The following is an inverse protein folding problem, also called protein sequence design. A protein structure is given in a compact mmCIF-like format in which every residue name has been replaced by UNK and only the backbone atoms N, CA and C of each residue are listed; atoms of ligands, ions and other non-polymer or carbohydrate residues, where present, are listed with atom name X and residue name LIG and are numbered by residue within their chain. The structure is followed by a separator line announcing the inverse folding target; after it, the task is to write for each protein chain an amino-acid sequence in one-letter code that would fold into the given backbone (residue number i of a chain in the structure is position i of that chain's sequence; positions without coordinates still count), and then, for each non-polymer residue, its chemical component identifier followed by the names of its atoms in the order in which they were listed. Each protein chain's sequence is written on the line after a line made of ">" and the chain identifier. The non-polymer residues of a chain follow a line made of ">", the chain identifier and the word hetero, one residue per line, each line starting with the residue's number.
data_IF_703001454965
#
_entry.id   IF_703001454965
#
_cell.length_a   1.000
_cell.length_b   1.000
_cell.length_c   1.000
_cell.angle_alpha   90.00
_cell.angle_beta   90.00
_cell.angle_gamma   90.00
#
_symmetry.space_group_name_H-M   'P 1'
#
loop_
_entity.id
_entity.type
_entity.pdbx_description
1 polymer ?
#
# COMPACT_ATOMS: atom_id res chain seq x y z
N UNK A 1 -24.83 0.13 56.52
CA UNK A 1 -26.43 -0.39 57.34
C UNK A 1 -26.49 -1.46 57.09
N UNK A 2 -25.03 -2.21 57.14
CA UNK A 2 -25.62 -3.86 58.56
C UNK A 2 -27.08 -4.70 58.00
N UNK A 3 -26.16 -5.89 57.90
CA UNK A 3 -27.00 -7.08 57.65
C UNK A 3 -27.77 -7.33 59.49
N UNK A 4 -28.16 -8.58 59.67
CA UNK A 4 -27.80 -9.75 59.57
C UNK A 4 -28.74 -11.01 59.45
N UNK A 5 -28.21 -12.47 59.44
CA UNK A 5 -28.17 -13.49 60.33
C UNK A 5 -29.78 -14.28 59.93
N UNK A 6 -30.08 -15.72 60.01
CA UNK A 6 -28.86 -16.88 60.02
C UNK A 6 -30.01 -17.67 60.22
N UNK A 7 -30.16 -19.23 59.10
CA UNK A 7 -30.04 -20.62 59.92
C UNK A 7 -29.82 -21.78 59.13
N UNK A 8 -29.06 -22.37 59.55
CA UNK A 8 -28.41 -23.74 58.87
C UNK A 8 -29.31 -24.96 59.44
N UNK A 9 -29.63 -25.99 59.03
CA UNK A 9 -28.44 -26.86 59.88
C UNK A 9 -27.72 -28.29 58.69
N UNK A 10 -27.24 -28.58 59.28
CA UNK A 10 -25.95 -29.84 58.67
C UNK A 10 -26.26 -31.29 59.04
N UNK A 11 -25.37 -31.61 58.63
CA UNK A 11 -25.08 -33.10 58.48
C UNK A 11 -24.99 -34.06 57.15
N UNK A 12 -24.31 -35.18 57.10
CA UNK A 12 -23.09 -35.57 57.11
C UNK A 12 -22.67 -36.76 56.62
N UNK A 13 -21.60 -37.41 56.41
CA UNK A 13 -20.70 -38.34 56.22
C UNK A 13 -19.59 -38.45 55.51
N UNK A 14 -18.12 -38.13 55.98
CA UNK A 14 -17.49 -39.74 56.10
C UNK A 14 -17.26 -40.79 54.97
N UNK A 15 -16.05 -41.17 54.89
CA UNK A 15 -14.59 -40.92 54.61
C UNK A 15 -14.22 -41.75 53.73
N UNK A 16 -12.13 -41.57 54.01
CA UNK A 16 -11.76 -42.45 52.75
C UNK A 16 -10.69 -41.87 52.54
N UNK A 17 -9.43 -42.02 53.29
CA UNK A 17 -8.22 -42.03 53.44
C UNK A 17 -6.81 -43.02 52.28
N UNK A 18 -5.93 -42.11 51.62
CA UNK A 18 -5.43 -42.59 51.09
C UNK A 18 -4.42 -43.29 51.03
N UNK A 19 -3.21 -43.35 49.69
CA UNK A 19 -2.03 -44.20 49.35
C UNK A 19 -1.41 -44.74 48.33
N UNK A 20 -0.31 -44.61 48.13
CA UNK A 20 0.18 -44.47 46.78
C UNK A 20 0.94 -45.11 45.81
N UNK A 21 0.92 -44.87 44.54
CA UNK A 21 2.31 -45.08 43.51
C UNK A 21 3.10 -44.12 42.63
N UNK A 22 3.98 -43.57 42.79
CA UNK A 22 5.05 -43.48 42.09
C UNK A 22 4.89 -43.90 40.62
N UNK A 23 4.54 -42.72 39.95
CA UNK A 23 4.50 -42.28 38.24
C UNK A 23 6.34 -41.82 38.25
N UNK A 24 7.05 -42.28 37.80
CA UNK A 24 9.01 -42.17 37.43
C UNK A 24 8.78 -40.82 36.56
N UNK A 25 9.27 -39.55 37.34
CA UNK A 25 9.23 -38.51 36.80
C UNK A 25 10.71 -38.68 36.13
N UNK A 26 10.88 -38.38 35.06
CA UNK A 26 12.42 -39.00 34.03
C UNK A 26 13.30 -37.28 34.62
N UNK A 27 13.70 -37.18 35.21
CA UNK A 27 14.76 -35.89 35.89
C UNK A 27 15.41 -35.14 34.86
N UNK A 28 15.58 -33.91 34.48
CA UNK A 28 16.41 -33.19 33.46
C UNK A 28 17.71 -33.25 34.73
N UNK A 29 19.09 -33.88 33.79
CA UNK A 29 19.92 -34.23 34.57
C UNK A 29 21.48 -33.34 33.61
N UNK A 30 21.44 -32.06 34.16
CA UNK A 30 22.44 -31.36 33.47
C UNK A 30 23.70 -32.00 33.55
N UNK A 31 24.30 -32.50 32.59
CA UNK A 31 26.02 -32.58 32.82
C UNK A 31 26.80 -31.83 31.88
N UNK A 32 27.28 -30.66 32.63
CA UNK A 32 28.45 -30.07 31.90
C UNK A 32 29.84 -30.55 32.24
N UNK A 33 31.01 -30.58 30.99
CA UNK A 33 32.21 -30.89 31.21
C UNK A 33 32.60 -31.92 29.75
N UNK A 34 32.86 -31.06 28.98
CA UNK A 34 35.00 -30.78 28.48
C UNK A 34 35.21 -31.79 27.96
N UNK A 35 35.99 -32.60 26.98
CA UNK A 35 36.42 -31.37 26.04
C UNK A 35 37.40 -32.12 24.80
N UNK A 36 37.61 -31.22 24.28
CA UNK A 36 38.30 -31.39 22.84
C UNK A 36 38.15 -32.64 21.58
N UNK A 37 38.08 -31.88 20.47
CA UNK A 37 38.42 -32.08 19.43
C UNK A 37 39.12 -32.97 18.66
N UNK A 38 38.68 -33.45 17.45
CA UNK A 38 38.95 -33.54 16.42
C UNK A 38 38.27 -33.05 14.69
N UNK A 39 38.56 -32.11 14.32
CA UNK A 39 37.77 -32.04 12.76
C UNK A 39 37.62 -32.97 11.91
N UNK A 40 36.37 -33.82 11.45
CA UNK A 40 36.77 -34.15 10.18
C UNK A 40 35.29 -33.58 9.31
N UNK A 41 35.49 -32.72 8.09
CA UNK A 41 34.37 -32.30 7.02
C UNK A 41 34.91 -32.95 6.78
N UNK A 42 33.98 -33.86 5.97
CA UNK A 42 34.02 -34.51 4.91
C UNK A 42 33.14 -33.44 3.71
N UNK A 43 33.55 -32.54 2.87
CA UNK A 43 32.80 -32.26 1.85
C UNK A 43 32.60 -32.69 0.93
N UNK A 44 31.23 -33.54 0.25
CA UNK A 44 31.25 -33.48 -0.97
C UNK A 44 30.70 -32.26 -1.75
N UNK A 45 31.07 -32.02 -2.69
CA UNK A 45 30.58 -31.22 -3.32
C UNK A 45 31.00 -31.37 -4.54
N UNK A 46 29.86 -32.15 -5.74
CA UNK A 46 29.31 -32.38 -6.80
C UNK A 46 28.20 -32.50 -7.03
N UNK A 47 27.71 -31.54 -8.10
CA UNK A 47 27.18 -31.71 -9.45
C UNK A 47 26.88 -30.22 -10.05
N UNK A 48 27.30 -29.72 -10.74
CA UNK A 48 26.83 -28.68 -11.23
C UNK A 48 26.23 -29.39 -12.98
N UNK A 49 24.87 -29.07 -13.12
CA UNK A 49 25.08 -29.07 -14.16
C UNK A 49 23.51 -29.66 -14.45
N UNK A 50 22.59 -28.93 -13.88
CA UNK A 50 20.80 -28.93 -14.28
C UNK A 50 20.84 -27.62 -14.43
N UNK A 51 20.38 -27.50 -15.71
CA UNK A 51 19.66 -26.23 -16.48
C UNK A 51 18.22 -26.49 -16.08
N UNK A 52 17.70 -25.03 -15.62
CA UNK A 52 16.22 -24.50 -14.49
C UNK A 52 15.26 -25.02 -15.87
N UNK A 53 14.31 -26.31 -15.72
CA UNK A 53 12.91 -26.26 -16.47
C UNK A 53 12.43 -25.44 -15.43
N UNK A 54 11.50 -24.63 -16.14
CA UNK A 54 10.64 -23.35 -15.73
C UNK A 54 9.55 -24.20 -14.67
N UNK A 55 10.15 -24.05 -13.73
CA UNK A 55 9.17 -24.39 -12.35
C UNK A 55 7.62 -23.80 -12.84
N UNK A 56 6.59 -24.71 -12.66
CA UNK A 56 5.19 -24.83 -12.76
C UNK A 56 4.63 -24.38 -10.87
N UNK A 57 4.12 -22.82 -10.91
CA UNK A 57 3.84 -22.52 -9.52
C UNK A 57 2.87 -23.93 -9.29
N UNK A 58 3.43 -24.61 -8.64
CA UNK A 58 3.31 -25.63 -7.44
C UNK A 58 2.37 -25.25 -6.88
N UNK A 59 1.27 -25.28 -6.50
CA UNK A 59 0.40 -25.44 -5.42
C UNK A 59 0.69 -26.35 -4.22
N UNK A 60 1.11 -25.52 -3.34
CA UNK A 60 2.02 -26.08 -1.75
C UNK A 60 0.32 -26.97 -1.60
N UNK A 61 1.20 -28.46 -2.03
CA UNK A 61 0.21 -29.36 -1.19
C UNK A 61 0.25 -29.50 0.25
N UNK A 62 -0.91 -29.11 0.58
CA UNK A 62 -1.20 -29.63 1.96
C UNK A 62 -0.72 -30.70 2.39
N UNK A 63 0.02 -30.71 3.37
CA UNK A 63 1.27 -32.27 4.03
C UNK A 63 0.09 -32.66 5.35
N UNK A 64 -0.48 -33.80 4.68
CA UNK A 64 -1.39 -34.48 6.15
C UNK A 64 -0.43 -34.83 6.76
N UNK A 65 0.55 -35.42 6.47
CA UNK A 65 1.28 -36.70 7.47
C UNK A 65 2.93 -36.80 6.65
N UNK A 66 3.72 -36.49 7.42
CA UNK A 66 5.12 -36.79 7.20
C UNK A 66 5.55 -37.63 7.77
N UNK A 67 6.31 -38.72 7.06
CA UNK A 67 6.81 -39.86 8.18
C UNK A 67 8.42 -39.85 7.14
N UNK A 68 9.63 -40.58 8.50
CA UNK A 68 10.90 -40.94 8.10
C UNK A 68 10.88 -41.67 8.89
N UNK A 69 11.54 -42.84 8.02
CA UNK A 69 11.96 -44.12 8.28
C UNK A 69 13.14 -44.27 7.84
N UNK A 70 14.13 -44.96 8.92
CA UNK A 70 15.75 -44.98 8.19
C UNK A 70 16.09 -46.27 9.19
N UNK A 71 16.87 -47.39 7.85
CA UNK A 71 17.46 -48.58 8.43
C UNK A 71 18.89 -48.64 8.10
N UNK A 72 19.69 -48.67 8.88
CA UNK A 72 21.41 -48.61 8.87
C UNK A 72 21.92 -50.38 9.25
N UNK A 73 22.62 -50.32 8.20
CA UNK A 73 23.43 -52.12 8.34
C UNK A 73 24.81 -52.01 7.40
N UNK A 74 25.54 -52.90 7.84
CA UNK A 74 27.13 -53.11 7.44
C UNK A 74 27.80 -52.59 6.17
N UNK A 75 26.67 -52.47 4.90
CA UNK A 75 26.59 -52.24 3.91
C UNK A 75 26.50 -50.90 3.28
N UNK A 76 25.72 -50.09 4.02
CA UNK A 76 25.05 -48.76 4.29
C UNK A 76 23.66 -48.64 4.70
N UNK A 77 23.34 -47.15 4.92
CA UNK A 77 22.16 -46.85 5.09
C UNK A 77 21.09 -46.34 4.65
N UNK A 78 19.76 -46.60 4.58
CA UNK A 78 18.57 -46.49 3.42
C UNK A 78 17.84 -45.43 4.47
N UNK A 79 17.36 -44.13 4.07
CA UNK A 79 16.40 -43.42 4.45
C UNK A 79 15.01 -43.15 3.20
N UNK A 80 14.11 -43.68 4.03
CA UNK A 80 12.61 -42.98 3.14
C UNK A 80 11.98 -42.15 3.99
N UNK A 81 12.07 -40.77 3.04
CA UNK A 81 10.68 -39.73 3.19
C UNK A 81 9.78 -40.10 2.80
N UNK A 82 8.31 -40.15 3.33
CA UNK A 82 7.39 -40.34 2.66
C UNK A 82 6.33 -38.89 3.13
N UNK A 83 5.96 -38.73 2.30
CA UNK A 83 4.36 -38.07 2.64
C UNK A 83 3.09 -38.04 2.34
N UNK A 84 2.10 -38.06 3.03
CA UNK A 84 0.99 -38.23 2.47
C UNK A 84 0.65 -36.58 1.99
N UNK A 85 -0.22 -36.20 0.74
CA UNK A 85 -0.61 -35.18 0.44
C UNK A 85 -2.29 -35.07 1.00
N UNK A 86 -2.62 -34.13 1.36
CA UNK A 86 -4.17 -34.44 0.98
C UNK A 86 -4.42 -34.51 -0.37
N UNK A 87 -5.54 -34.97 -0.95
CA UNK A 87 -5.96 -34.90 -2.36
C UNK A 87 -6.11 -33.47 -2.23
N UNK A 88 -6.08 -32.79 -3.78
CA UNK A 88 -6.92 -31.47 -3.83
C UNK A 88 -8.01 -31.75 -3.53
N UNK A 89 -8.57 -30.74 -3.27
CA UNK A 89 -9.99 -30.75 -2.30
C UNK A 89 -10.73 -31.00 -3.72
N UNK A 90 -11.59 -31.71 -3.38
CA UNK A 90 -12.67 -31.90 -4.60
C UNK A 90 -13.16 -30.43 -5.48
N UNK A 91 -12.85 -30.36 -6.76
CA UNK A 91 -13.42 -28.94 -7.51
C UNK A 91 -14.04 -28.03 -6.66
N UNK A 92 -13.34 -26.97 -5.96
CA UNK A 92 -13.81 -25.54 -5.11
C UNK A 92 -14.77 -25.10 -6.43
N UNK A 93 -16.23 -25.04 -5.55
CA UNK A 93 -17.25 -24.41 -6.79
C UNK A 93 -16.29 -23.16 -7.26
N UNK A 94 -16.46 -22.93 -8.78
CA UNK A 94 -16.45 -22.16 -9.21
C UNK A 94 -16.48 -20.49 -8.45
N UNK A 95 -15.32 -19.66 -7.74
CA UNK A 95 -15.98 -18.66 -7.41
C UNK A 95 -16.28 -17.47 -8.34
N UNK A 96 -17.56 -17.01 -8.66
CA UNK A 96 -17.72 -15.90 -9.66
C UNK A 96 -18.02 -14.36 -9.01
N UNK A 97 -17.96 -13.32 -9.06
CA UNK A 97 -18.20 -12.35 -8.37
C UNK A 97 -17.82 -11.22 -9.39
N UNK A 98 -18.83 -9.68 -9.05
CA UNK A 98 -18.62 -8.50 -9.61
C UNK A 98 -17.87 -7.87 -8.92
N UNK A 99 -17.27 -7.20 -9.49
CA UNK A 99 -15.83 -6.05 -8.75
C UNK A 99 -16.47 -4.66 -9.13
N UNK A 100 -16.33 -3.50 -8.90
CA UNK A 100 -17.03 -2.39 -8.80
C UNK A 100 -15.63 -1.71 -7.75
N UNK A 101 -14.63 -0.95 -8.83
CA UNK A 101 -14.17 0.38 -7.99
C UNK A 101 -14.32 1.89 -8.60
N UNK A 102 -14.39 2.13 -7.70
CA UNK A 102 -14.77 4.21 -7.78
C UNK A 102 -13.47 4.89 -7.36
N UNK A 103 -11.93 5.35 -7.81
CA UNK A 103 -10.91 5.47 -7.48
C UNK A 103 -10.55 6.98 -7.92
N UNK A 104 -10.66 7.76 -6.65
CA UNK A 104 -10.13 9.11 -6.61
C UNK A 104 -8.66 9.09 -6.58
N UNK A 105 -8.23 10.39 -7.71
CA UNK A 105 -6.79 10.43 -7.62
C UNK A 105 -6.48 11.93 -7.21
N UNK A 106 -5.76 12.42 -6.01
CA UNK A 106 -5.41 13.86 -5.84
C UNK A 106 -3.77 13.54 -5.68
N UNK A 107 -3.66 14.73 -7.26
CA UNK A 107 -2.57 15.49 -7.38
C UNK A 107 -1.88 16.10 -5.70
N UNK A 108 -1.36 15.94 -5.21
CA UNK A 108 -0.89 16.43 -4.01
C UNK A 108 1.11 16.93 -4.55
N UNK A 109 1.28 17.91 -3.68
CA UNK A 109 3.04 18.27 -4.24
C UNK A 109 4.30 17.52 -4.00
N UNK A 110 3.91 16.31 -3.39
CA UNK A 110 5.57 15.65 -2.79
C UNK A 110 4.67 13.92 -3.53
N UNK A 111 3.01 14.02 -3.46
CA UNK A 111 2.67 12.61 -3.76
C UNK A 111 1.00 12.42 -4.33
N UNK A 112 1.04 11.20 -4.96
CA UNK A 112 -0.38 11.41 -5.54
C UNK A 112 -1.15 10.44 -4.61
N UNK A 113 -2.45 10.90 -4.03
CA UNK A 113 -3.16 10.24 -2.95
C UNK A 113 -4.40 9.04 -3.94
N UNK A 114 -4.73 8.11 -3.30
CA UNK A 114 -5.28 7.18 -3.94
C UNK A 114 -6.57 6.59 -2.88
N UNK A 115 -7.54 6.67 -3.36
CA UNK A 115 -8.46 6.31 -2.76
C UNK A 115 -9.86 5.54 -3.28
N UNK A 116 -9.64 4.28 -3.48
CA UNK A 116 -10.43 3.10 -3.79
C UNK A 116 -11.57 2.98 -2.86
N UNK A 117 -13.02 2.74 -3.51
CA UNK A 117 -14.07 2.14 -2.81
C UNK A 117 -14.20 1.25 -3.84
N UNK A 118 -14.03 -0.02 -3.29
CA UNK A 118 -14.49 -1.51 -3.53
C UNK A 118 -16.17 -1.84 -3.45
N UNK A 119 -16.83 -2.14 -4.18
CA UNK A 119 -17.51 -3.20 -3.86
C UNK A 119 -17.57 -4.20 -4.65
N UNK A 120 -17.84 -5.48 -4.25
CA UNK A 120 -17.90 -7.02 -4.77
C UNK A 120 -19.20 -7.43 -4.42
N UNK A 121 -19.66 -8.55 -5.57
CA UNK A 121 -21.00 -8.94 -5.21
C UNK A 121 -20.89 -10.48 -5.85
N UNK A 122 -20.73 -11.26 -4.58
CA UNK A 122 -20.72 -12.57 -5.13
C UNK A 122 -21.67 -13.25 -5.74
N UNK A 123 -21.98 -13.95 -6.84
CA UNK A 123 -22.59 -14.64 -7.86
C UNK A 123 -22.79 -15.90 -7.42
N UNK A 124 -21.58 -16.34 -7.26
CA UNK A 124 -21.60 -17.60 -7.43
C UNK A 124 -20.54 -18.38 -6.49
N UNK A 125 -20.32 -19.27 -5.56
CA UNK A 125 -19.21 -19.50 -4.39
C UNK A 125 -19.46 -18.55 -2.88
N UNK A 126 -18.15 -19.51 -2.03
CA UNK A 126 -18.05 -17.90 -0.81
C UNK A 126 -16.53 -17.84 -1.08
N UNK A 127 -16.16 -16.60 -0.98
CA UNK A 127 -14.66 -16.43 -0.62
C UNK A 127 -14.34 -16.38 0.64
N UNK A 128 -12.95 -16.62 0.93
CA UNK A 128 -12.62 -16.61 2.37
C UNK A 128 -11.45 -15.28 2.03
N UNK A 129 -11.25 -15.18 0.65
CA UNK A 129 -10.28 -13.98 0.44
C UNK A 129 -10.66 -13.16 -1.13
N UNK A 130 -10.02 -11.90 -0.94
CA UNK A 130 -10.20 -11.06 -2.14
C UNK A 130 -8.97 -10.88 -2.45
N UNK A 131 -8.68 -11.19 -4.19
CA UNK A 131 -6.99 -11.18 -4.02
C UNK A 131 -7.63 -10.54 -5.85
N UNK A 132 -6.84 -9.03 -5.38
CA UNK A 132 -6.90 -7.63 -6.39
C UNK A 132 -5.05 -7.44 -6.92
N UNK A 133 -4.55 -7.93 -8.04
CA UNK A 133 -3.61 -7.40 -8.66
C UNK A 133 -3.13 -5.90 -8.71
N UNK A 134 -2.34 -5.14 -8.09
CA UNK A 134 -1.60 -4.18 -7.82
C UNK A 134 -0.99 -3.90 -9.15
N UNK A 135 -1.67 -3.23 -9.75
CA UNK A 135 -0.72 -2.39 -11.25
C UNK A 135 -0.69 -1.09 -11.37
N UNK A 136 0.69 -0.77 -11.71
CA UNK A 136 1.32 0.25 -11.73
C UNK A 136 2.00 0.93 -10.25
N UNK A 137 3.03 2.32 -10.08
CA UNK A 137 2.71 2.76 -8.72
C UNK A 137 2.14 3.32 -7.84
N UNK A 138 2.90 2.83 -6.39
CA UNK A 138 2.21 2.78 -5.27
C UNK A 138 2.10 1.99 -4.32
N UNK A 139 1.44 2.77 -3.38
CA UNK A 139 1.79 1.71 -1.93
C UNK A 139 0.21 1.82 -1.21
N UNK A 140 -0.06 0.69 -0.59
CA UNK A 140 -1.27 0.68 -0.24
C UNK A 140 -0.78 0.91 1.35
N UNK A 141 -1.35 1.74 1.89
CA UNK A 141 -1.18 2.75 3.46
C UNK A 141 -2.54 1.88 4.45
N UNK A 142 -3.65 1.80 3.45
CA UNK A 142 -4.86 1.13 4.83
C UNK A 142 -5.94 0.87 3.77
N UNK A 143 -6.57 -0.37 4.86
CA UNK A 143 -8.33 -0.72 4.73
C UNK A 143 -8.77 -0.74 5.55
N UNK A 144 -9.83 -0.46 5.22
CA UNK A 144 -11.31 0.20 5.76
C UNK A 144 -12.30 -0.87 5.61
N UNK A 145 -13.22 -1.72 5.99
CA UNK A 145 -14.11 -2.43 5.64
C UNK A 145 -14.68 -3.13 6.87
N UNK A 146 -15.88 -3.53 6.78
CA UNK A 146 -17.24 -4.63 7.59
C UNK A 146 -16.82 -5.39 7.13
N UNK A 147 -16.87 -6.53 7.84
CA UNK A 147 -16.40 -8.21 7.83
C UNK A 147 -14.73 -8.65 7.54
N UNK A 148 -13.82 -7.68 7.15
CA UNK A 148 -12.76 -7.40 6.64
C UNK A 148 -12.04 -8.11 8.18
N UNK A 149 -11.18 -9.46 8.33
CA UNK A 149 -10.68 -9.97 9.29
C UNK A 149 -8.88 -9.49 9.36
N UNK A 150 -8.34 -9.45 7.99
CA UNK A 150 -7.31 -8.60 8.05
C UNK A 150 -7.12 -8.57 6.42
N UNK A 151 -5.73 -7.45 5.61
CA UNK A 151 -5.35 -7.28 5.17
C UNK A 151 -3.78 -7.76 4.84
N UNK A 152 -3.45 -7.79 3.95
CA UNK A 152 -2.20 -8.30 3.68
C UNK A 152 -1.68 -7.67 2.15
N UNK A 153 -0.25 -7.22 1.55
CA UNK A 153 0.56 -6.98 0.49
C UNK A 153 1.17 -8.39 -0.19
N UNK A 154 0.67 -8.86 -1.13
CA UNK A 154 1.81 -10.06 -1.42
C UNK A 154 2.40 -9.44 -2.44
N UNK A 155 4.30 -9.91 -2.41
CA UNK A 155 5.01 -9.81 -3.50
C UNK A 155 5.29 -11.14 -4.28
N UNK A 156 5.26 -11.17 -5.30
CA UNK A 156 6.13 -12.95 -5.66
C UNK A 156 7.31 -12.26 -6.88
N UNK A 157 8.09 -13.53 -6.78
CA UNK A 157 9.23 -13.59 -6.97
C UNK A 157 9.41 -13.13 -8.16
N UNK A 158 8.47 -12.52 -9.14
CA UNK A 158 8.58 -11.75 -10.90
C UNK A 158 7.82 -10.26 -10.52
N UNK A 159 7.94 -9.97 -9.30
CA UNK A 159 7.50 -8.66 -8.80
C UNK A 159 6.45 -8.30 -8.66
N UNK A 160 5.58 -9.19 -9.26
CA UNK A 160 3.96 -8.78 -9.26
C UNK A 160 3.39 -8.76 -7.86
N UNK A 161 2.85 -8.10 -7.93
CA UNK A 161 2.14 -7.14 -6.15
C UNK A 161 0.76 -7.74 -6.35
N UNK A 162 0.20 -8.48 -5.03
CA UNK A 162 -1.51 -8.30 -5.20
C UNK A 162 -1.88 -8.45 -3.82
N UNK A 163 -2.96 -7.29 -3.62
CA UNK A 163 -3.67 -6.87 -2.64
C UNK A 163 -4.56 -7.95 -1.64
N UNK A 164 -4.31 -8.67 -0.52
CA UNK A 164 -5.15 -10.00 -0.12
C UNK A 164 -6.04 -9.03 0.75
N UNK A 165 -7.31 -9.70 0.67
CA UNK A 165 -8.16 -8.89 1.81
C UNK A 165 -8.89 -10.25 2.65
N UNK A 166 -8.86 -11.29 3.59
CA UNK A 166 -9.10 -11.90 3.94
C UNK A 166 -10.58 -11.55 5.09
N UNK A 167 -11.24 -12.19 4.81
CA UNK A 167 -12.95 -12.07 5.26
C UNK A 167 -12.45 -12.65 6.65
N UNK A 168 -13.90 -12.12 7.40
CA UNK A 168 -14.16 -12.86 8.67
C UNK A 168 -15.08 -13.92 8.42
N UNK A 169 -14.48 -15.20 8.92
CA UNK A 169 -15.37 -16.43 8.93
C UNK A 169 -17.00 -16.14 9.55
N UNK A 170 -17.75 -16.45 8.90
CA UNK A 170 -19.12 -15.85 8.99
C UNK A 170 -19.96 -16.69 8.24
N UNK A 171 -21.29 -17.23 8.85
CA UNK A 171 -22.46 -18.18 8.38
C UNK A 171 -22.95 -17.39 7.69
N UNK A 172 -23.01 -16.17 7.82
CA UNK A 172 -24.49 -15.40 6.99
C UNK A 172 -23.20 -14.74 5.71
N UNK A 173 -23.74 -14.55 4.74
CA UNK A 173 -23.46 -14.21 3.87
C UNK A 173 -23.04 -12.67 3.47
N UNK A 174 -22.31 -12.09 3.50
CA UNK A 174 -21.66 -10.48 3.81
C UNK A 174 -22.37 -9.98 2.02
N UNK A 175 -23.48 -9.14 2.26
CA UNK A 175 -23.17 -8.91 0.43
C UNK A 175 -24.28 -7.61 0.75
N UNK A 176 -23.35 -6.68 0.01
CA UNK A 176 -22.66 -6.57 -0.73
C UNK A 176 -20.92 -6.10 0.09
N UNK A 177 -20.29 -6.99 -0.35
CA UNK A 177 -18.66 -6.68 0.32
C UNK A 177 -17.97 -5.51 0.21
N UNK A 178 -18.15 -4.60 1.00
CA UNK A 178 -17.50 -2.87 0.32
C UNK A 178 -16.15 -2.76 1.37
N UNK A 179 -15.22 -1.65 0.77
CA UNK A 179 -14.03 -1.35 1.18
C UNK A 179 -13.61 -0.23 0.69
N UNK A 180 -13.02 0.48 1.39
CA UNK A 180 -12.00 1.63 1.58
C UNK A 180 -10.48 1.20 1.56
N UNK A 181 -9.85 0.89 1.06
CA UNK A 181 -8.85 1.10 0.18
C UNK A 181 -7.62 2.68 0.07
N UNK A 182 -6.87 2.97 0.72
CA UNK A 182 -6.05 4.19 0.70
C UNK A 182 -4.87 3.66 0.21
N UNK A 183 -4.37 4.29 -1.24
CA UNK A 183 -2.57 4.36 -1.10
C UNK A 183 -2.34 5.67 -1.45
N UNK A 184 -0.64 5.61 -1.67
CA UNK A 184 -0.13 6.43 -1.86
C UNK A 184 1.02 5.87 -2.94
N UNK A 185 1.35 7.48 -3.70
CA UNK A 185 2.43 7.50 -5.05
C UNK A 185 3.40 8.32 -4.74
N UNK A 186 4.16 8.14 -4.37
CA UNK A 186 5.13 9.19 -3.90
C UNK A 186 6.04 9.45 -5.25
N UNK A 187 6.50 11.24 -5.42
CA UNK A 187 6.68 11.37 -6.37
C UNK A 187 8.31 10.98 -6.56
N UNK A 188 9.09 10.85 -7.46
CA UNK A 188 10.45 10.80 -7.66
C UNK A 188 11.09 12.11 -7.28
N UNK A 189 12.14 12.09 -5.96
CA UNK A 189 12.73 13.71 -6.17
C UNK A 189 11.36 14.51 -5.35
N UNK A 190 12.02 16.05 -5.63
CA UNK A 190 11.86 16.87 -5.09
C UNK A 190 10.64 18.12 -6.67
N UNK A 191 10.43 17.11 -7.32
CA UNK A 191 10.06 17.64 -9.16
C UNK A 191 8.80 17.66 -8.92
N UNK A 192 7.80 17.95 -10.01
CA UNK A 192 6.56 17.28 -9.89
C UNK A 192 6.56 16.43 -11.11
N UNK A 193 5.73 15.17 -11.24
CA UNK A 193 6.03 14.03 -11.93
C UNK A 193 5.44 14.08 -13.39
N UNK A 194 6.66 13.67 -14.92
CA UNK A 194 5.72 14.03 -15.78
C UNK A 194 5.65 11.98 -16.20
N UNK A 195 4.71 11.57 -16.68
CA UNK A 195 4.54 10.13 -16.84
C UNK A 195 4.24 9.34 -15.92
N UNK A 196 3.50 9.83 -14.56
CA UNK A 196 3.60 8.76 -13.94
C UNK A 196 2.25 7.70 -13.97
N UNK A 197 2.67 6.74 -13.70
CA UNK A 197 1.76 5.49 -13.61
C UNK A 197 1.02 4.97 -12.78
N UNK A 198 -0.41 5.66 -12.35
CA UNK A 198 -0.66 5.61 -11.00
C UNK A 198 -1.13 4.12 -10.68
N UNK A 199 -1.57 3.47 -9.27
CA UNK A 199 -1.68 2.50 -9.11
C UNK A 199 -3.27 2.31 -9.67
N UNK A 200 -3.42 0.72 -9.64
CA UNK A 200 -4.38 0.74 -10.28
C UNK A 200 -5.07 -0.78 -9.62
N UNK A 201 -6.05 -1.19 -9.10
CA UNK A 201 -6.94 -2.52 -8.41
C UNK A 201 -7.32 -3.40 -9.25
N UNK A 202 -7.29 -4.70 -9.89
CA UNK A 202 -8.08 -5.60 -10.80
C UNK A 202 -7.85 -7.06 -9.92
N UNK A 203 -9.36 -7.57 -9.98
CA UNK A 203 -9.81 -8.72 -9.46
C UNK A 203 -9.36 -9.77 -10.60
N UNK A 204 -8.78 -11.29 -10.08
CA UNK A 204 -8.34 -11.93 -10.56
C UNK A 204 -9.50 -12.11 -11.62
N UNK A 205 -10.65 -12.48 -11.81
CA UNK A 205 -11.44 -12.38 -13.06
C UNK A 205 -11.84 -11.05 -13.12
N UNK A 206 -11.62 -10.25 -14.38
CA UNK A 206 -11.86 -8.90 -14.58
C UNK A 206 -13.37 -9.31 -15.64
N UNK A 207 -13.55 -10.60 -15.85
CA UNK A 207 -14.86 -10.47 -17.11
C UNK A 207 -16.18 -9.34 -16.23
N UNK A 208 -16.46 -9.13 -15.00
CA UNK A 208 -17.81 -8.10 -14.40
C UNK A 208 -16.98 -7.43 -13.43
N UNK A 209 -15.57 -6.87 -13.95
CA UNK A 209 -14.95 -5.40 -13.16
C UNK A 209 -15.01 -4.52 -14.26
N UNK A 210 -16.13 -3.48 -13.30
CA UNK A 210 -16.70 -2.14 -13.79
C UNK A 210 -15.79 -0.64 -12.90
N UNK A 211 -16.08 0.14 -13.48
CA UNK A 211 -15.89 1.71 -12.24
C UNK A 211 -16.06 2.99 -12.79
N UNK A 212 -15.57 3.63 -12.00
CA UNK A 212 -15.30 5.00 -12.38
C UNK A 212 -14.06 5.46 -11.75
N UNK A 213 -13.53 6.93 -12.03
CA UNK A 213 -11.99 7.08 -12.15
C UNK A 213 -12.37 8.50 -12.15
N UNK A 214 -12.21 9.30 -11.06
CA UNK A 214 -11.98 10.87 -10.89
C UNK A 214 -10.43 11.35 -10.18
N UNK A 215 -10.17 12.29 -11.49
CA UNK A 215 -8.70 13.01 -10.77
C UNK A 215 -9.27 14.38 -10.59
N UNK A 216 -8.51 14.55 -9.82
CA UNK A 216 -8.59 15.88 -8.85
C UNK A 216 -7.04 16.84 -9.69
N UNK A 217 -7.03 18.12 -9.46
CA UNK A 217 -5.50 18.66 -9.21
C UNK A 217 -5.38 19.35 -8.13
N UNK A 218 -4.91 18.79 -6.92
CA UNK A 218 -4.53 19.59 -6.01
C UNK A 218 -4.15 21.07 -5.87
N UNK A 219 -4.34 22.02 -4.46
CA UNK A 219 -4.41 23.42 -5.03
C UNK A 219 -3.32 23.44 -4.75
N UNK A 220 -2.70 24.22 -6.17
CA UNK A 220 -2.08 24.89 -6.81
C UNK A 220 -1.79 24.06 -7.92
N UNK A 221 -2.18 22.67 -8.38
CA UNK A 221 -1.60 22.26 -9.32
C UNK A 221 -3.00 21.19 -9.63
N UNK A 222 -2.14 21.43 -10.87
CA UNK A 222 -2.78 20.56 -12.13
C UNK A 222 -2.30 19.40 -12.79
N UNK A 223 -3.35 17.96 -12.54
CA UNK A 223 -3.45 16.94 -13.22
C UNK A 223 -3.65 17.02 -14.44
N UNK A 224 -2.93 16.61 -15.78
CA UNK A 224 -3.49 16.32 -17.15
C UNK A 224 -3.31 14.67 -17.61
N UNK A 225 -4.64 13.85 -17.99
CA UNK A 225 -3.96 12.42 -18.67
C UNK A 225 -3.23 12.69 -19.85
N UNK A 226 -2.18 11.70 -20.07
CA UNK A 226 -1.45 11.87 -21.41
C UNK A 226 -1.82 10.76 -21.85
N UNK A 227 -1.65 10.13 -21.48
CA UNK A 227 -2.11 8.69 -22.08
C UNK A 227 -3.43 7.72 -21.35
N UNK A 228 -4.72 6.75 -21.61
CA UNK A 228 -5.15 5.86 -21.24
C UNK A 228 -5.43 4.60 -21.91
N UNK A 229 -5.72 4.01 -21.36
CA UNK A 229 -6.28 2.22 -22.07
C UNK A 229 -7.36 1.92 -20.91
N UNK A 230 -8.42 1.64 -21.67
CA UNK A 230 -9.68 0.92 -21.14
C UNK A 230 -10.81 2.56 -20.64
N UNK A 231 -10.37 3.44 -20.93
CA UNK A 231 -10.95 4.91 -20.05
C UNK A 231 -12.03 5.51 -20.85
N UNK A 232 -13.25 5.73 -20.82
CA UNK A 232 -13.91 6.72 -21.42
C UNK A 232 -14.40 7.79 -20.33
N UNK A 233 -14.03 8.79 -20.87
CA UNK A 233 -14.31 10.13 -20.83
C UNK A 233 -16.14 10.20 -19.88
N UNK A 234 -16.67 10.26 -18.85
CA UNK A 234 -17.63 11.38 -18.56
C UNK A 234 -17.81 12.65 -18.05
N UNK A 235 -19.19 12.98 -17.52
CA UNK A 235 -19.08 14.27 -17.47
C UNK A 235 -19.48 14.03 -16.09
N UNK A 236 -19.57 14.98 -14.80
CA UNK A 236 -19.47 14.59 -13.35
C UNK A 236 -20.79 14.89 -13.16
N UNK A 237 -22.39 15.16 -13.59
CA UNK A 237 -23.69 14.57 -13.47
C UNK A 237 -23.77 13.14 -13.32
N UNK A 238 -23.21 12.50 -14.42
CA UNK A 238 -23.37 11.10 -14.23
C UNK A 238 -22.35 9.88 -13.16
N UNK A 239 -21.53 10.64 -12.31
CA UNK A 239 -20.56 10.34 -12.08
C UNK A 239 -21.55 9.69 -10.68
N UNK A 240 -20.49 8.65 -10.00
CA UNK A 240 -21.07 7.67 -9.33
C UNK A 240 -20.80 8.36 -7.82
N UNK A 241 -21.91 8.62 -6.94
CA UNK A 241 -22.13 8.56 -6.01
C UNK A 241 -20.99 8.85 -4.73
N UNK A 242 -19.93 8.22 -4.51
CA UNK A 242 -18.63 7.49 -4.21
C UNK A 242 -18.02 8.28 -4.82
N UNK A 243 -17.58 8.79 -5.90
CA UNK A 243 -16.67 9.96 -6.06
C UNK A 243 -17.24 11.39 -6.21
N UNK A 244 -18.53 11.67 -5.81
CA UNK A 244 -18.99 12.85 -5.78
C UNK A 244 -18.65 13.83 -4.40
N UNK A 245 -17.50 13.28 -3.85
CA UNK A 245 -16.96 14.13 -2.74
C UNK A 245 -16.90 15.72 -3.43
N UNK A 246 -17.12 16.49 -2.26
CA UNK A 246 -16.84 18.21 -2.31
C UNK A 246 -15.72 18.64 -3.06
N UNK A 247 -15.72 19.09 -4.24
CA UNK A 247 -14.45 19.28 -4.90
C UNK A 247 -13.36 20.91 -3.73
N UNK A 248 -12.37 20.46 -3.71
CA UNK A 248 -11.42 21.35 -2.61
C UNK A 248 -11.37 22.54 -3.51
N UNK A 249 -12.09 23.57 -2.40
CA UNK A 249 -12.03 24.99 -3.21
C UNK A 249 -10.97 25.30 -3.48
N UNK A 250 -10.67 26.29 -4.57
CA UNK A 250 -9.39 26.73 -5.77
C UNK A 250 -8.82 25.86 -6.37
N UNK A 251 -9.09 24.29 -5.97
CA UNK A 251 -8.73 23.41 -7.42
C UNK A 251 -9.43 23.38 -8.46
N UNK A 252 -8.73 22.80 -9.62
CA UNK A 252 -9.27 23.03 -10.79
C UNK A 252 -10.33 21.99 -11.01
N UNK A 253 -11.28 21.96 -12.07
CA UNK A 253 -12.57 21.00 -12.00
C UNK A 253 -12.23 19.84 -12.53
N UNK A 254 -12.36 18.41 -11.99
CA UNK A 254 -11.83 17.68 -11.87
C UNK A 254 -12.45 16.37 -13.10
N UNK A 255 -11.43 15.73 -13.63
CA UNK A 255 -11.47 14.63 -15.03
C UNK A 255 -12.29 13.47 -14.30
N UNK A 256 -13.34 13.16 -15.25
CA UNK A 256 -13.93 11.97 -15.05
C UNK A 256 -13.61 10.92 -16.00
N UNK A 257 -13.89 10.11 -15.57
CA UNK A 257 -13.77 8.60 -16.66
C UNK A 257 -14.57 7.52 -15.58
N UNK A 258 -15.10 6.45 -16.89
CA UNK A 258 -15.46 5.33 -16.59
C UNK A 258 -14.96 3.92 -17.30
N UNK A 259 -15.04 2.91 -16.90
CA UNK A 259 -14.28 1.85 -17.56
C UNK A 259 -15.17 0.34 -17.26
N UNK A 260 -15.39 -0.79 -18.49
CA UNK A 260 -16.01 -1.64 -18.52
C UNK A 260 -15.10 -2.64 -18.75
N UNK A 261 -14.88 -3.99 -18.22
CA UNK A 261 -13.87 -4.89 -18.29
C UNK A 261 -12.73 -4.75 -18.14
N UNK A 262 -11.84 -5.68 -17.99
CA UNK A 262 -10.59 -5.50 -18.35
C UNK A 262 -9.68 -5.23 -17.51
N UNK A 263 -10.07 -4.16 -16.66
CA UNK A 263 -9.59 -3.11 -15.79
C UNK A 263 -8.97 -1.69 -16.64
N UNK A 264 -8.48 -0.75 -16.26
CA UNK A 264 -7.45 0.53 -17.26
C UNK A 264 -6.52 0.78 -16.54
N UNK A 265 -5.72 1.84 -17.57
CA UNK A 265 -4.41 1.82 -17.17
C UNK A 265 -4.52 3.47 -17.42
N UNK A 266 -3.84 4.36 -17.07
CA UNK A 266 -3.49 5.45 -17.33
C UNK A 266 -1.95 5.97 -17.03
N UNK A 267 -1.63 7.06 -17.80
CA UNK A 267 -0.18 7.94 -17.78
C UNK A 267 -1.13 9.55 -17.04
N UNK A 268 -0.17 9.69 -15.84
CA UNK A 268 -0.56 11.49 -16.12
C UNK A 268 0.45 12.26 -15.52
N UNK A 269 0.50 13.58 -15.79
CA UNK A 269 1.89 14.76 -16.11
C UNK A 269 0.83 15.35 -14.76
N UNK A 270 1.35 16.30 -13.63
CA UNK A 270 1.27 17.01 -12.87
C UNK A 270 2.37 18.14 -13.15
N UNK A 271 1.56 19.04 -12.51
CA UNK A 271 1.95 20.48 -13.41
C UNK A 271 1.04 21.49 -11.96
N UNK A 272 1.64 22.87 -12.08
CA UNK A 272 1.32 24.26 -11.06
C UNK A 272 0.34 24.18 -12.06
N UNK A 273 -0.75 24.43 -11.54
CA UNK A 273 -1.67 25.61 -12.31
C UNK A 273 -1.79 26.78 -12.86
N UNK A 274 -0.83 27.15 -11.63
CA UNK A 274 -0.75 29.06 -12.41
C UNK A 274 0.58 28.92 -12.21
N UNK A 275 2.29 28.80 -12.95
CA UNK A 275 3.38 28.72 -13.13
C UNK A 275 3.96 30.01 -12.59
N UNK A 276 2.81 31.36 -12.87
CA UNK A 276 3.72 32.36 -12.65
C UNK A 276 2.88 32.95 -11.05
N UNK A 277 2.34 32.11 -10.38
CA UNK A 277 2.07 32.52 -8.98
C UNK A 277 2.81 32.01 -7.80
N UNK A 278 4.07 32.00 -8.23
CA UNK A 278 5.30 31.60 -7.58
C UNK A 278 6.72 32.54 -7.77
N UNK A 279 6.09 33.22 -8.79
CA UNK A 279 7.20 34.55 -9.42
C UNK A 279 6.56 35.43 -8.30
N UNK A 280 7.89 36.57 -7.59
CA UNK A 280 7.44 37.52 -7.31
C UNK A 280 7.53 38.38 -8.51
N UNK A 281 6.47 39.36 -9.41
CA UNK A 281 6.59 40.11 -10.35
C UNK A 281 6.75 41.31 -10.23
N UNK A 282 8.10 41.85 -10.69
CA UNK A 282 8.30 43.04 -10.72
C UNK A 282 7.36 43.83 -11.65
N UNK A 283 6.25 45.08 -11.22
CA UNK A 283 5.79 45.77 -11.89
C UNK A 283 6.61 46.94 -12.16
N UNK A 284 5.89 48.39 -13.07
CA UNK A 284 6.25 49.24 -12.43
C UNK A 284 7.57 49.60 -12.55
N UNK A 285 8.59 49.41 -13.31
CA UNK A 285 9.96 48.60 -13.10
C UNK A 285 10.54 50.15 -14.03
N UNK A 286 11.27 50.95 -12.69
CA UNK A 286 12.24 52.02 -13.13
C UNK A 286 12.77 52.01 -12.64
N UNK A 287 14.75 52.11 -13.34
CA UNK A 287 16.05 52.18 -12.94
C UNK A 287 16.73 53.35 -13.59
N UNK A 288 16.62 54.57 -12.54
CA UNK A 288 17.64 55.45 -12.72
C UNK A 288 19.19 55.19 -12.09
N UNK A 289 19.73 55.82 -13.10
CA UNK A 289 21.34 55.55 -12.84
C UNK A 289 21.81 57.27 -12.84
N UNK A 290 22.78 57.52 -11.71
CA UNK A 290 23.60 58.64 -11.70
C UNK A 290 25.00 58.02 -11.67
N UNK A 291 25.95 58.59 -13.15
CA UNK A 291 27.76 58.32 -12.76
C UNK A 291 27.93 60.08 -12.38
N UNK A 292 28.43 59.82 -11.66
CA UNK A 292 29.97 60.63 -11.13
C UNK A 292 31.65 60.24 -11.50
N UNK A 293 32.89 61.21 -11.64
CA UNK A 293 34.04 60.46 -11.76
C UNK A 293 34.63 59.23 -10.99
N UNK A 294 33.60 59.30 -9.45
CA UNK A 294 34.06 58.26 -8.46
C UNK A 294 33.35 57.44 -8.21
N UNK A 295 32.02 57.63 -8.68
CA UNK A 295 30.10 56.73 -7.83
C UNK A 295 29.20 56.52 -9.09
N UNK A 296 29.20 55.29 -8.96
CA UNK A 296 28.05 55.20 -10.09
C UNK A 296 26.68 54.63 -8.79
N UNK A 297 25.50 55.54 -8.90
CA UNK A 297 24.58 55.50 -8.34
C UNK A 297 23.15 54.76 -8.54
N UNK A 298 22.14 53.78 -8.37
CA UNK A 298 21.15 53.44 -9.19
C UNK A 298 20.12 53.21 -8.30
N UNK A 299 19.13 53.41 -8.78
CA UNK A 299 17.25 53.79 -7.89
C UNK A 299 16.77 52.95 -8.35
N UNK A 300 16.00 52.01 -8.27
CA UNK A 300 15.17 50.67 -8.66
C UNK A 300 14.07 51.49 -7.61
N UNK A 301 13.14 51.87 -8.86
CA UNK A 301 11.87 51.76 -8.44
C UNK A 301 10.55 50.38 -8.76
N UNK A 302 10.15 49.53 -8.27
CA UNK A 302 8.93 48.96 -9.29
C UNK A 302 8.14 48.43 -7.50
N UNK A 303 7.11 48.05 -7.87
CA UNK A 303 5.94 47.65 -7.19
C UNK A 303 6.02 45.42 -7.16
N UNK A 304 6.14 45.38 -6.11
CA UNK A 304 6.50 43.91 -6.15
C UNK A 304 4.97 42.90 -6.28
N UNK A 305 4.54 42.58 -7.21
CA UNK A 305 3.12 41.42 -7.33
C UNK A 305 3.84 40.44 -6.72
N UNK A 306 3.24 39.46 -5.35
CA UNK A 306 3.38 38.48 -4.87
C UNK A 306 1.78 37.86 -4.51
N UNK A 307 1.94 36.75 -5.81
CA UNK A 307 0.66 36.19 -5.46
C UNK A 307 0.63 35.01 -4.83
N UNK A 308 2.37 34.37 -4.54
CA UNK A 308 2.21 33.71 -3.21
C UNK A 308 1.92 33.79 -2.04
N UNK A 309 0.48 33.23 -1.04
CA UNK A 309 0.60 33.72 -0.12
C UNK A 309 1.60 33.57 1.09
N UNK A 310 2.01 32.15 0.80
CA UNK A 310 3.47 32.50 1.34
C UNK A 310 5.12 33.19 1.52
N UNK A 311 4.83 34.07 0.48
CA UNK A 311 5.73 35.34 -0.31
C UNK A 311 6.34 34.66 -1.35
N UNK A 312 7.61 35.55 -1.75
CA UNK A 312 8.38 34.95 -2.53
C UNK A 312 9.85 35.77 -2.43
N UNK A 313 10.45 34.88 -3.09
CA UNK A 313 12.01 35.67 -2.96
C UNK A 313 12.59 36.07 -4.53
N UNK A 314 12.77 37.43 -5.01
CA UNK A 314 13.37 37.96 -5.85
C UNK A 314 14.62 38.47 -5.61
N UNK A 315 15.57 38.22 -6.75
CA UNK A 315 16.78 38.70 -6.96
C UNK A 315 17.26 40.20 -7.71
N UNK A 316 17.19 41.07 -6.84
CA UNK A 316 16.89 42.53 -7.83
C UNK A 316 18.59 42.80 -8.25
N UNK A 317 19.37 42.28 -8.15
CA UNK A 317 20.76 42.40 -8.22
C UNK A 317 21.24 41.02 -7.87
N UNK A 318 22.52 40.83 -9.15
CA UNK A 318 23.35 39.58 -8.69
C UNK A 318 24.34 40.07 -9.87
N UNK A 319 25.74 39.24 -9.90
CA UNK A 319 26.61 39.60 -10.53
C UNK A 319 27.65 40.40 -9.97
N UNK A 320 28.85 40.40 -10.49
CA UNK A 320 29.71 41.94 -10.01
C UNK A 320 29.19 43.40 -9.98
N UNK A 321 28.14 43.44 -10.09
CA UNK A 321 27.38 44.78 -9.52
C UNK A 321 26.57 44.29 -8.24
N UNK A 322 26.44 43.74 -7.55
CA UNK A 322 25.70 43.15 -6.21
C UNK A 322 26.08 44.76 -5.27
N UNK A 323 24.80 44.91 -4.50
CA UNK A 323 24.83 45.80 -4.11
C UNK A 323 25.47 45.87 -2.27
N UNK A 324 26.12 47.06 -2.01
CA UNK A 324 26.78 46.47 -1.21
C UNK A 324 26.56 47.26 -0.02
N UNK A 325 25.59 47.56 -0.14
CA UNK A 325 24.72 48.32 1.28
C UNK A 325 23.00 48.64 1.24
N UNK A 326 22.36 47.87 1.87
CA UNK A 326 20.51 48.53 1.84
C UNK A 326 21.02 49.14 2.95
N UNK A 327 20.61 50.16 3.41
CA UNK A 327 20.12 51.40 4.20
C UNK A 327 18.89 51.43 4.47
N UNK A 328 18.41 50.77 5.64
CA UNK A 328 16.88 50.77 6.06
C UNK A 328 16.73 51.97 6.53
N UNK A 329 16.01 52.86 5.43
CA UNK A 329 15.34 53.93 6.50
C UNK A 329 14.15 53.33 7.59
N UNK A 330 13.90 53.87 8.63
CA UNK A 330 13.34 53.83 9.83
C UNK A 330 11.56 53.93 9.17
N UNK A 331 11.12 53.16 9.15
CA UNK A 331 9.48 53.01 8.25
C UNK A 331 8.77 52.27 7.64
N UNK A 332 9.49 50.91 7.45
CA UNK A 332 8.93 50.03 6.82
C UNK A 332 8.20 49.02 7.07
#
# INVERSE_FOLDING_TARGET
>A
MNGPAVDAPEAGGRGGEPGPDGGPALRVSSWRASGWSLTTALALTALAGLTPLPANAQQAADVERIAVNGEAGPDGGQLVISATLKPPGGEKEKLIYATRVEHTLSAQREQLDHLFALTIEVIQGRPEEYVLSLVGQGTVTGVEAEGLANWSVREDTDGTRALVLRLVESKEPVKPFAARVKAVTEYAGKQLPRGLVPLTLRPADPSLFNGAVRIDGGRGLQAYVRQTNGLSPMESDFAPEALRAPAVAEAMEPMWFQFHAQGYALTLDVTEADPEARQVVLRHFALTGDLSDERAGFVLTATAQVRNPKGGTVTLLSGDYALTSLNSADGW
#
